data_IF_892758289138
#
_entry.id   IF_892758289138
#
_cell.length_a   1.000
_cell.length_b   1.000
_cell.length_c   1.000
_cell.angle_alpha   90.00
_cell.angle_beta   90.00
_cell.angle_gamma   90.00
#
_symmetry.space_group_name_H-M   'P 1'
#
loop_
_entity.id
_entity.type
_entity.pdbx_description
1 polymer ?
#
# COMPACT_ATOMS: atom_id res chain seq x y z
N UNK A 1 3.64 -17.12 -9.56
CA UNK A 1 2.69 -18.54 -9.93
C UNK A 1 2.92 -18.65 -11.63
N UNK A 2 3.22 -17.89 -12.17
CA UNK A 2 3.35 -18.36 -14.28
C UNK A 2 5.31 -18.50 -14.14
N UNK A 3 6.40 -18.77 -13.27
CA UNK A 3 7.31 -18.48 -14.18
C UNK A 3 8.00 -17.57 -14.98
N UNK A 4 6.81 -16.76 -15.36
CA UNK A 4 7.42 -16.23 -16.74
C UNK A 4 8.09 -14.84 -16.34
N UNK A 5 9.72 -14.75 -16.97
CA UNK A 5 10.58 -13.57 -16.36
C UNK A 5 10.11 -12.37 -16.78
N UNK A 6 9.34 -12.07 -18.10
CA UNK A 6 8.96 -11.07 -18.52
C UNK A 6 7.96 -10.51 -18.10
N UNK A 7 6.91 -11.30 -17.43
CA UNK A 7 5.98 -10.87 -16.41
C UNK A 7 6.47 -10.24 -15.22
N UNK A 8 7.60 -10.57 -14.69
CA UNK A 8 8.25 -11.30 -13.50
C UNK A 8 8.87 -9.27 -13.36
N UNK A 9 10.00 -9.14 -14.59
CA UNK A 9 10.36 -7.73 -14.78
C UNK A 9 9.72 -6.64 -15.18
N UNK A 10 8.34 -6.72 -15.33
CA UNK A 10 7.84 -5.68 -15.74
C UNK A 10 6.03 -5.64 -14.76
N UNK A 11 6.49 -6.10 -13.84
CA UNK A 11 5.32 -6.02 -12.53
C UNK A 11 6.97 -5.21 -11.67
N UNK A 12 8.17 -5.84 -11.44
CA UNK A 12 8.86 -4.55 -10.75
C UNK A 12 9.15 -3.83 -11.01
N UNK A 13 9.11 -3.25 -12.70
CA UNK A 13 9.59 -2.32 -13.25
C UNK A 13 8.26 -0.80 -12.77
N UNK A 14 6.97 -1.65 -13.02
CA UNK A 14 5.78 -1.06 -12.88
C UNK A 14 5.49 -0.44 -11.52
N UNK A 15 5.84 -1.33 -10.51
CA UNK A 15 6.00 -1.35 -9.15
C UNK A 15 6.94 -0.45 -8.59
N UNK A 16 8.17 -0.07 -9.15
CA UNK A 16 9.41 0.69 -8.94
C UNK A 16 8.65 1.93 -9.20
N UNK A 17 8.47 2.14 -10.25
CA UNK A 17 7.40 3.51 -10.12
C UNK A 17 6.92 4.27 -9.91
N UNK A 18 5.70 3.87 -9.26
CA UNK A 18 4.60 3.48 -9.19
C UNK A 18 4.16 4.72 -8.45
N UNK A 19 3.47 5.92 -8.70
CA UNK A 19 3.08 7.18 -7.98
C UNK A 19 2.77 7.01 -6.72
N UNK A 20 1.54 6.36 -6.85
CA UNK A 20 0.22 5.73 -6.04
C UNK A 20 1.00 5.61 -4.07
N UNK A 21 2.37 6.03 -3.87
CA UNK A 21 2.62 5.81 -2.60
C UNK A 21 4.14 6.83 -2.26
N UNK A 22 4.43 7.25 -2.96
CA UNK A 22 5.62 8.52 -2.77
C UNK A 22 5.67 8.96 -1.38
N UNK A 23 4.62 9.16 -0.90
CA UNK A 23 4.93 9.70 0.76
C UNK A 23 5.49 8.44 1.42
N UNK A 24 5.16 7.24 0.85
CA UNK A 24 5.66 5.88 1.82
C UNK A 24 7.46 5.84 1.98
N UNK A 25 7.66 6.42 0.77
CA UNK A 25 9.02 6.34 0.27
C UNK A 25 9.89 7.97 0.84
N UNK A 26 9.05 8.91 0.52
CA UNK A 26 9.84 10.52 0.50
C UNK A 26 9.68 10.56 2.03
N UNK A 27 8.89 9.97 2.58
CA UNK A 27 8.89 10.08 4.30
C UNK A 27 9.18 9.27 5.67
N UNK A 28 10.26 9.60 5.97
CA UNK A 28 10.78 8.74 7.03
C UNK A 28 10.14 7.74 8.26
N UNK A 29 8.87 9.03 8.22
CA UNK A 29 7.69 8.13 9.43
C UNK A 29 6.90 7.32 8.92
N UNK A 30 7.13 7.15 7.76
CA UNK A 30 6.05 5.89 6.95
C UNK A 30 7.07 4.96 6.65
N UNK A 31 8.11 4.87 7.45
CA UNK A 31 8.69 3.44 7.40
C UNK A 31 7.77 2.25 7.82
N UNK A 32 7.14 2.94 8.82
CA UNK A 32 5.80 1.60 9.34
C UNK A 32 4.79 1.40 8.32
N UNK A 33 4.92 1.37 6.93
CA UNK A 33 4.32 1.36 6.01
C UNK A 33 5.32 0.48 5.06
N UNK A 34 6.58 0.84 4.98
CA UNK A 34 7.58 0.09 4.44
C UNK A 34 7.87 -1.45 4.53
N UNK A 35 8.38 -1.41 6.18
CA UNK A 35 8.54 -2.85 6.79
C UNK A 35 7.53 -3.67 6.52
N UNK A 36 6.12 -3.32 6.96
CA UNK A 36 5.07 -4.45 7.08
C UNK A 36 5.05 -4.75 5.43
N UNK A 37 5.56 -4.19 4.36
CA UNK A 37 4.93 -4.46 2.94
C UNK A 37 6.06 -5.65 2.73
N UNK A 38 7.28 -5.07 3.12
CA UNK A 38 8.73 -6.26 3.04
C UNK A 38 8.39 -7.46 3.55
N UNK A 39 7.56 -7.67 4.85
CA UNK A 39 7.36 -8.86 5.55
C UNK A 39 5.76 -9.69 4.96
N UNK A 40 5.20 -8.96 4.06
CA UNK A 40 3.68 -9.11 3.89
C UNK A 40 4.42 -9.96 2.40
N UNK A 41 5.05 -9.18 1.17
CA UNK A 41 5.56 -9.96 0.32
C UNK A 41 6.28 -11.26 0.52
N UNK A 42 6.90 -11.33 1.34
CA UNK A 42 7.74 -11.90 1.95
C UNK A 42 7.07 -13.28 2.35
N UNK A 43 6.20 -12.73 2.92
CA UNK A 43 5.07 -14.02 3.65
C UNK A 43 4.22 -14.89 2.33
N UNK A 44 4.05 -14.06 1.57
CA UNK A 44 3.11 -14.39 0.89
C UNK A 44 4.12 -14.97 -0.09
N UNK A 45 5.41 -14.75 -0.59
CA UNK A 45 6.27 -15.58 -1.29
C UNK A 45 6.58 -16.99 -0.73
N UNK A 46 6.65 -16.84 0.59
CA UNK A 46 7.31 -18.10 0.88
C UNK A 46 5.86 -19.13 0.96
N UNK A 47 5.38 -18.32 1.41
CA UNK A 47 3.62 -19.17 1.27
C UNK A 47 3.26 -20.32 0.07
N UNK A 48 3.94 -19.37 -0.97
CA UNK A 48 3.54 -19.59 -2.43
C UNK A 48 4.85 -20.99 -2.50
N UNK A 49 5.97 -20.55 -2.53
CA UNK A 49 7.13 -21.42 -2.51
C UNK A 49 6.23 -23.14 -1.45
N UNK A 50 6.04 -22.74 -0.70
CA UNK A 50 4.87 -24.42 0.63
C UNK A 50 4.37 -24.73 -0.25
N UNK A 51 3.32 -24.03 -1.02
CA UNK A 51 2.03 -24.51 -1.51
C UNK A 51 2.64 -25.15 -3.02
N UNK A 52 3.89 -25.00 -3.88
CA UNK A 52 4.07 -25.54 -4.67
C UNK A 52 5.09 -26.71 -4.31
N UNK A 53 6.07 -27.09 -3.37
CA UNK A 53 7.25 -27.75 -3.08
C UNK A 53 7.03 -28.43 -1.92
N UNK A 54 6.00 -28.05 -0.94
CA UNK A 54 5.43 -28.87 0.13
C UNK A 54 6.60 -29.08 1.48
N UNK A 55 7.82 -27.88 1.30
CA UNK A 55 8.94 -28.04 2.14
C UNK A 55 8.20 -27.47 3.52
N UNK A 56 8.23 -28.42 4.33
CA UNK A 56 8.15 -27.77 5.79
C UNK A 56 9.11 -26.18 6.19
N UNK A 57 10.37 -26.23 5.91
CA UNK A 57 11.24 -24.80 5.69
C UNK A 57 10.48 -23.79 5.77
N UNK A 58 9.55 -24.11 4.17
CA UNK A 58 8.82 -22.31 3.92
C UNK A 58 7.94 -22.68 4.49
N UNK A 59 6.91 -23.19 5.14
CA UNK A 59 6.14 -22.90 6.26
C UNK A 59 6.19 -22.59 7.25
N UNK A 60 7.49 -22.65 8.13
CA UNK A 60 8.27 -21.93 8.89
C UNK A 60 8.62 -20.57 8.65
N UNK A 61 8.95 -20.35 7.71
CA UNK A 61 9.71 -18.77 6.87
C UNK A 61 8.27 -18.05 6.61
N UNK A 62 7.30 -18.79 6.28
CA UNK A 62 5.92 -17.87 6.26
C UNK A 62 4.87 -17.16 7.56
N UNK A 63 5.43 -17.93 8.89
CA UNK A 63 5.10 -18.02 10.17
C UNK A 63 5.99 -17.17 10.59
N UNK A 64 7.28 -16.99 10.47
CA UNK A 64 8.57 -15.65 10.74
C UNK A 64 7.91 -14.76 10.37
N UNK A 65 8.05 -14.52 9.25
CA UNK A 65 7.25 -13.39 8.37
C UNK A 65 6.08 -12.97 8.74
N UNK A 66 5.15 -13.63 8.93
CA UNK A 66 3.81 -13.21 9.29
C UNK A 66 4.06 -12.68 10.41
N UNK A 67 4.40 -13.15 11.53
CA UNK A 67 4.97 -12.65 13.19
C UNK A 67 5.26 -11.37 12.88
N UNK A 68 6.36 -11.23 12.15
CA UNK A 68 7.45 -9.55 12.12
C UNK A 68 6.24 -9.11 10.99
N UNK A 69 5.21 -9.44 10.25
CA UNK A 69 4.39 -8.41 9.42
C UNK A 69 3.55 -7.85 10.63
N UNK A 70 2.71 -8.58 11.50
CA UNK A 70 2.34 -8.50 12.45
C UNK A 70 2.28 -7.82 13.57
N UNK A 71 3.92 -7.84 14.01
CA UNK A 71 4.39 -6.89 14.96
C UNK A 71 4.72 -5.40 14.64
N UNK A 72 4.34 -5.31 12.82
CA UNK A 72 5.02 -3.94 12.40
C UNK A 72 3.82 -3.18 12.17
N UNK A 73 2.63 -3.78 11.83
CA UNK A 73 1.43 -2.53 11.71
C UNK A 73 0.43 -3.22 11.68
N UNK A 74 -1.00 -2.62 11.84
CA UNK A 74 -2.25 -3.22 12.19
C UNK A 74 -2.81 -3.62 10.31
N UNK A 75 -2.01 -2.72 9.75
CA UNK A 75 -2.50 -3.51 7.78
C UNK A 75 -2.21 -5.17 7.84
N UNK A 76 -1.09 -5.63 8.68
CA UNK A 76 -0.69 -7.14 8.46
C UNK A 76 -1.95 -7.96 8.66
N UNK A 77 -3.30 -7.17 8.85
CA UNK A 77 -4.35 -8.34 9.22
C UNK A 77 -5.22 -8.84 8.00
N UNK A 78 -4.63 -8.26 6.91
CA UNK A 78 -5.11 -8.51 5.72
C UNK A 78 -4.25 -9.71 5.13
N UNK A 79 -3.39 -10.22 5.62
CA UNK A 79 -2.59 -11.34 5.33
C UNK A 79 -2.81 -12.56 5.14
N UNK A 80 -3.36 -12.82 6.14
CA UNK A 80 -4.15 -14.19 6.18
C UNK A 80 -5.20 -14.50 5.17
N UNK A 81 -6.10 -12.94 4.68
CA UNK A 81 -7.09 -13.43 3.79
C UNK A 81 -6.35 -13.67 2.41
N UNK A 82 -5.20 -12.49 2.34
CA UNK A 82 -4.14 -13.30 1.03
C UNK A 82 -3.62 -14.44 1.14
N UNK A 83 -3.32 -14.91 1.70
CA UNK A 83 -2.93 -16.25 2.14
C UNK A 83 -3.77 -17.21 1.64
N UNK A 84 -4.84 -16.85 2.22
CA UNK A 84 -5.77 -17.69 1.59
C UNK A 84 -6.62 -17.75 0.22
N UNK A 85 -6.71 -16.82 -0.17
CA UNK A 85 -7.11 -16.28 -1.91
C UNK A 85 -6.02 -16.69 -2.61
N UNK A 86 -5.06 -16.47 -2.60
CA UNK A 86 -3.72 -17.18 -3.30
C UNK A 86 -3.89 -18.65 -3.43
N UNK A 87 -4.54 -19.53 -2.17
CA UNK A 87 -4.14 -20.85 -2.13
C UNK A 87 -5.57 -21.03 -3.12
N UNK A 88 -6.46 -20.86 -2.74
CA UNK A 88 -7.68 -20.62 -3.12
C UNK A 88 -7.67 -20.60 -5.19
N UNK A 89 -6.97 -19.70 -5.36
CA UNK A 89 -6.22 -19.37 -6.83
C UNK A 89 -5.54 -20.85 -7.12
N UNK A 90 -4.32 -21.37 -7.06
CA UNK A 90 -3.73 -22.45 -7.32
C UNK A 90 -4.71 -23.91 -6.90
N UNK A 91 -5.66 -23.90 -6.35
CA UNK A 91 -6.83 -24.90 -5.95
C UNK A 91 -7.26 -24.52 -7.87
N UNK A 92 -8.02 -23.58 -7.81
CA UNK A 92 -8.81 -23.12 -9.12
C UNK A 92 -7.70 -23.34 -10.63
N UNK A 93 -6.73 -23.11 -10.36
CA UNK A 93 -5.91 -23.23 -11.33
C UNK A 93 -5.28 -24.36 -11.87
N UNK A 94 -5.17 -25.41 -11.24
CA UNK A 94 -4.56 -26.50 -11.21
C UNK A 94 -5.71 -27.71 -11.44
N UNK A 95 -7.15 -27.01 -11.52
CA UNK A 95 -8.47 -27.73 -11.41
C UNK A 95 -8.47 -29.38 -10.78
N UNK A 96 -7.99 -29.07 -9.61
CA UNK A 96 -8.04 -29.97 -8.50
C UNK A 96 -8.87 -29.97 -8.03
N UNK A 97 -9.77 -31.56 -7.61
CA UNK A 97 -10.92 -31.71 -7.12
C UNK A 97 -10.87 -31.55 -5.46
N UNK A 98 -12.30 -30.65 -4.99
CA UNK A 98 -12.24 -30.13 -4.04
C UNK A 98 -13.11 -31.20 -3.21
N UNK A 99 -11.97 -31.78 -2.46
CA UNK A 99 -13.05 -33.07 -1.41
C UNK A 99 -13.36 -31.90 0.22
N UNK A 100 -14.18 -32.08 1.04
CA UNK A 100 -14.21 -31.77 2.65
C UNK A 100 -13.08 -32.17 3.21
N UNK A 101 -12.74 -33.49 3.29
CA UNK A 101 -11.64 -33.82 3.89
C UNK A 101 -10.58 -33.10 3.75
N UNK A 102 -10.18 -33.08 2.53
CA UNK A 102 -8.99 -32.20 1.50
C UNK A 102 -9.01 -31.20 2.42
N UNK A 103 -9.94 -30.11 2.42
CA UNK A 103 -10.55 -28.96 2.77
C UNK A 103 -10.09 -28.47 4.39
N UNK A 104 -10.59 -29.09 5.20
CA UNK A 104 -9.87 -29.28 6.41
C UNK A 104 -8.75 -29.66 7.06
N UNK A 105 -8.10 -30.71 6.03
CA UNK A 105 -6.81 -31.33 6.44
C UNK A 105 -6.02 -29.80 5.93
N UNK A 106 -6.38 -28.95 5.03
CA UNK A 106 -5.29 -27.99 4.28
C UNK A 106 -5.64 -26.56 5.61
N UNK A 107 -7.06 -26.55 6.14
CA UNK A 107 -7.57 -25.30 7.04
C UNK A 107 -6.27 -25.51 8.04
N UNK A 108 -6.56 -26.96 8.58
CA UNK A 108 -5.33 -27.28 9.86
C UNK A 108 -3.94 -26.08 9.89
N UNK A 109 -3.72 -25.90 8.59
CA UNK A 109 -2.40 -25.45 8.52
C UNK A 109 -2.42 -23.81 8.76
N UNK A 110 -3.45 -23.53 8.70
CA UNK A 110 -3.94 -22.39 8.79
C UNK A 110 -4.34 -21.48 10.22
N UNK A 111 -4.76 -22.82 10.93
CA UNK A 111 -4.98 -22.32 12.65
C UNK A 111 -4.08 -21.24 13.28
N UNK A 112 -2.73 -21.89 12.93
CA UNK A 112 -1.68 -21.51 13.96
C UNK A 112 -1.54 -19.71 13.28
N UNK A 113 -1.61 -19.81 12.37
CA UNK A 113 -1.77 -17.82 11.36
C UNK A 113 -2.52 -17.05 11.76
N UNK A 114 -4.32 -17.68 12.52
CA UNK A 114 -5.41 -17.34 12.07
C UNK A 114 -5.56 -17.20 14.00
N UNK A 115 -4.59 -17.80 14.79
CA UNK A 115 -4.69 -17.71 16.10
C UNK A 115 -3.73 -16.58 16.68
N UNK A 116 -2.25 -16.56 15.99
CA UNK A 116 -1.39 -14.81 15.94
C UNK A 116 -2.30 -14.02 15.35
N UNK A 117 -3.05 -14.08 14.54
CA UNK A 117 -3.95 -13.15 14.05
C UNK A 117 -5.03 -12.31 14.77
N UNK A 118 -5.64 -13.63 15.94
CA UNK A 118 -6.82 -13.28 16.42
C UNK A 118 -6.10 -12.17 17.77
N UNK A 119 -5.00 -12.96 18.21
CA UNK A 119 -4.27 -12.18 19.49
C UNK A 119 -3.28 -11.07 18.88
N UNK A 120 -2.88 -10.58 17.94
CA UNK A 120 -2.76 -9.49 17.29
C UNK A 120 -3.57 -8.83 17.48
N UNK A 121 -4.87 -8.95 16.28
CA UNK A 121 -6.19 -7.69 16.41
C UNK A 121 -6.91 -7.81 17.92
N UNK A 122 -6.28 -9.10 18.77
CA UNK A 122 -7.22 -8.45 20.00
C UNK A 122 -5.95 -7.03 20.73
N UNK A 123 -5.24 -7.27 20.70
CA UNK A 123 -4.30 -6.21 21.18
C UNK A 123 -4.43 -4.75 20.29
N UNK A 124 -4.44 -5.02 19.04
CA UNK A 124 -4.71 -3.61 18.20
C UNK A 124 -6.18 -3.11 19.10
N UNK A 125 -6.62 -3.76 18.94
CA UNK A 125 -8.00 -3.36 19.52
C UNK A 125 -8.13 -2.59 21.02
N UNK A 126 -7.09 -3.60 21.94
CA UNK A 126 -7.36 -2.53 23.67
C UNK A 126 -6.60 -1.57 23.09
N UNK A 127 -5.31 -1.03 22.59
CA UNK A 127 -4.85 -0.36 22.02
C UNK A 127 -5.10 0.98 21.63
N UNK A 128 -6.00 0.31 20.63
CA UNK A 128 -6.06 2.04 19.44
C UNK A 128 -7.94 2.12 19.88
N UNK A 129 -8.92 1.58 20.55
CA UNK A 129 -10.21 1.58 21.12
C UNK A 129 -9.86 3.32 21.58
N UNK A 130 -8.72 3.47 22.91
CA UNK A 130 -8.47 4.86 23.22
C UNK A 130 -7.97 5.80 22.00
N UNK A 131 -7.41 5.21 21.07
CA UNK A 131 -7.16 6.29 20.07
C UNK A 131 -7.88 7.50 19.78
N UNK A 132 -7.64 8.56 19.50
CA UNK A 132 -7.95 9.78 18.91
C UNK A 132 -9.21 10.02 17.54
N UNK A 133 -8.69 8.56 16.58
CA UNK A 133 -8.81 8.42 15.64
C UNK A 133 -10.14 7.33 15.70
N UNK A 134 -10.31 6.59 16.49
CA UNK A 134 -11.55 6.09 16.80
C UNK A 134 -12.70 7.27 17.35
N UNK A 135 -11.85 7.79 18.85
CA UNK A 135 -12.99 8.55 19.93
C UNK A 135 -13.66 9.96 18.40
N UNK A 136 -13.13 10.65 17.56
CA UNK A 136 -13.44 11.44 17.36
C UNK A 136 -13.85 10.79 16.09
N UNK A 137 -14.05 10.21 15.68
CA UNK A 137 -14.52 9.31 14.49
C UNK A 137 -13.76 9.79 13.29
N UNK A 138 -13.07 9.70 12.85
CA UNK A 138 -11.95 9.56 12.13
C UNK A 138 -11.95 8.36 11.40
N UNK A 139 -11.99 7.26 12.19
CA UNK A 139 -12.02 5.97 11.73
C UNK A 139 -13.62 5.62 12.15
N UNK A 140 -14.63 5.57 10.90
CA UNK A 140 -15.46 4.56 10.98
C UNK A 140 -15.99 3.53 9.90
N UNK A 141 -17.14 2.57 10.08
CA UNK A 141 -17.91 1.53 9.43
C UNK A 141 -18.83 2.57 8.85
N UNK A 142 -18.94 2.45 7.60
CA UNK A 142 -20.06 3.18 6.81
C UNK A 142 -19.82 2.95 5.07
N UNK A 143 -20.69 3.34 4.47
CA UNK A 143 -20.95 3.81 2.74
C UNK A 143 -19.88 4.67 2.22
N UNK A 144 -19.81 5.30 3.12
CA UNK A 144 -18.34 6.14 2.20
C UNK A 144 -17.09 5.99 2.28
N UNK A 145 -16.99 4.39 2.55
CA UNK A 145 -15.68 3.74 2.55
C UNK A 145 -15.23 3.43 1.04
N UNK A 146 -17.25 3.40 0.38
CA UNK A 146 -16.83 2.66 -1.04
C UNK A 146 -16.35 3.83 -1.95
N UNK A 147 -16.92 5.26 -1.73
CA UNK A 147 -16.38 6.10 -2.80
C UNK A 147 -14.98 6.48 -2.36
N UNK A 148 -14.88 5.86 -1.32
CA UNK A 148 -12.96 6.14 -0.53
C UNK A 148 -12.42 4.99 -1.30
N UNK A 149 -12.46 4.08 -1.42
CA UNK A 149 -11.67 2.47 -2.15
C UNK A 149 -11.98 3.02 -3.11
N UNK A 150 -12.99 3.27 -4.06
CA UNK A 150 -12.65 3.95 -5.25
C UNK A 150 -11.58 5.27 -5.54
N UNK A 151 -11.33 5.80 -4.95
CA UNK A 151 -10.60 7.12 -4.70
C UNK A 151 -9.13 6.48 -4.90
N UNK A 152 -8.65 5.83 -3.90
CA UNK A 152 -7.84 5.01 -3.67
C UNK A 152 -7.10 4.07 -5.28
N UNK A 153 -8.22 2.94 -5.85
CA UNK A 153 -8.03 2.91 -7.64
C UNK A 153 -7.71 3.80 -8.25
N UNK A 154 -8.14 5.26 -8.21
CA UNK A 154 -7.91 6.63 -9.36
C UNK A 154 -6.78 6.41 -8.88
N UNK A 155 -5.97 6.72 -7.53
CA UNK A 155 -4.82 7.16 -7.43
C UNK A 155 -3.91 6.33 -7.98
N UNK A 156 -3.96 5.02 -7.88
CA UNK A 156 -3.08 3.57 -8.77
C UNK A 156 -2.68 4.06 -10.00
N UNK A 157 -4.20 4.61 -10.82
CA UNK A 157 -3.77 4.42 -11.90
C UNK A 157 -3.64 6.30 -12.44
N UNK A 158 -3.51 7.03 -11.95
CA UNK A 158 -3.95 8.10 -12.02
C UNK A 158 -4.58 8.68 -12.75
N UNK A 159 -5.83 8.50 -12.25
CA UNK A 159 -7.38 8.64 -13.35
C UNK A 159 -7.47 10.23 -12.94
N UNK A 160 -8.31 10.87 -13.95
CA UNK A 160 -9.08 11.66 -13.47
C UNK A 160 -10.27 11.56 -12.50
N UNK A 161 -10.66 12.64 -11.76
CA UNK A 161 -11.41 12.24 -10.38
C UNK A 161 -13.01 12.92 -11.13
N UNK A 162 -13.21 11.72 -12.39
CA UNK A 162 -14.68 12.18 -12.75
C UNK A 162 -15.70 11.10 -12.83
N UNK A 163 -16.68 11.38 -12.85
CA UNK A 163 -18.19 10.28 -13.37
C UNK A 163 -17.55 9.07 -13.93
N UNK A 164 -17.16 9.14 -15.30
CA UNK A 164 -17.14 8.27 -15.84
C UNK A 164 -15.41 7.73 -15.82
N UNK A 165 -14.72 7.67 -15.03
CA UNK A 165 -13.36 7.15 -14.31
C UNK A 165 -14.27 6.01 -13.08
N UNK A 166 -14.89 6.57 -12.35
CA UNK A 166 -15.54 5.35 -11.34
C UNK A 166 -15.72 4.67 -12.27
N UNK A 167 -17.33 5.21 -12.73
CA UNK A 167 -17.69 4.19 -13.87
C UNK A 167 -16.89 2.95 -14.42
N UNK A 168 -16.03 3.80 -15.15
CA UNK A 168 -14.86 2.32 -15.47
C UNK A 168 -14.37 1.20 -14.74
N UNK A 169 -13.78 1.73 -13.57
CA UNK A 169 -13.59 0.84 -12.54
C UNK A 169 -14.77 0.12 -11.78
N UNK A 170 -15.47 0.34 -12.06
CA UNK A 170 -16.96 -0.22 -11.18
C UNK A 170 -16.82 -1.27 -12.60
N UNK A 171 -16.76 -1.12 -13.72
CA UNK A 171 -17.36 -2.43 -14.94
C UNK A 171 -16.15 -2.96 -15.28
N UNK A 172 -14.49 -2.47 -15.06
CA UNK A 172 -13.80 -3.33 -15.53
C UNK A 172 -13.47 -4.24 -14.44
N UNK A 173 -13.86 -3.81 -12.79
CA UNK A 173 -13.42 -4.65 -11.71
C UNK A 173 -14.70 -5.73 -12.00
N UNK A 174 -16.06 -5.58 -12.37
CA UNK A 174 -16.95 -6.10 -12.30
C UNK A 174 -16.41 -7.46 -13.53
N UNK A 175 -15.87 -7.00 -14.67
CA UNK A 175 -15.58 -7.59 -15.92
C UNK A 175 -14.29 -9.23 -15.42
N UNK A 176 -13.69 -8.36 -14.51
CA UNK A 176 -12.32 -9.09 -14.69
C UNK A 176 -12.68 -10.39 -12.99
N UNK A 177 -13.45 -10.01 -12.13
CA UNK A 177 -14.02 -11.23 -11.67
C UNK A 177 -15.46 -11.69 -12.20
N UNK A 178 -15.94 -11.21 -12.80
CA UNK A 178 -16.90 -12.79 -13.35
C UNK A 178 -16.09 -13.17 -14.81
N UNK A 179 -15.19 -12.71 -15.87
CA UNK A 179 -14.89 -13.42 -17.25
C UNK A 179 -13.23 -13.66 -17.05
N UNK A 180 -12.52 -12.33 -15.66
CA UNK A 180 -10.81 -12.73 -15.53
C UNK A 180 -10.44 -14.77 -15.09
N UNK A 181 -9.15 -14.49 -15.47
CA UNK A 181 -8.48 -15.35 -15.26
C UNK A 181 -8.55 -15.62 -13.55
N UNK A 182 -7.97 -16.98 -13.02
CA UNK A 182 -8.09 -16.93 -11.21
C UNK A 182 -7.23 -15.74 -10.93
N UNK A 183 -5.53 -15.63 -11.70
CA UNK A 183 -4.71 -14.67 -11.44
C UNK A 183 -5.18 -13.38 -11.61
N UNK A 184 -6.18 -12.94 -12.55
CA UNK A 184 -6.67 -11.79 -12.46
C UNK A 184 -7.77 -11.57 -11.22
N UNK A 185 -8.20 -12.26 -11.30
CA UNK A 185 -9.15 -12.43 -9.85
C UNK A 185 -8.25 -12.15 -8.48
N UNK A 186 -7.17 -13.04 -8.12
CA UNK A 186 -6.53 -13.03 -7.27
C UNK A 186 -5.94 -11.82 -7.24
N UNK A 187 -5.12 -10.59 -8.17
CA UNK A 187 -4.89 -9.09 -8.56
C UNK A 187 -5.86 -8.60 -7.70
N UNK A 188 -6.81 -8.36 -8.47
CA UNK A 188 -8.43 -7.19 -8.19
C UNK A 188 -8.49 -8.04 -6.64
N UNK A 189 -8.75 -8.87 -5.74
CA UNK A 189 -8.56 -9.05 -4.58
C UNK A 189 -7.91 -8.57 -3.72
N UNK A 190 -6.28 -8.93 -4.25
CA UNK A 190 -5.16 -8.03 -3.99
C UNK A 190 -5.01 -6.51 -2.96
N UNK A 191 -5.91 -6.00 -4.36
CA UNK A 191 -6.34 -4.40 -4.35
C UNK A 191 -6.73 -4.24 -3.31
N UNK A 192 -8.45 -4.39 -3.49
CA UNK A 192 -9.46 -4.47 -2.68
C UNK A 192 -9.17 -4.88 -1.39
N UNK A 193 -8.86 -5.85 -1.21
CA UNK A 193 -8.72 -6.23 0.23
C UNK A 193 -7.50 -5.45 1.00
N UNK A 194 -6.59 -4.94 0.20
CA UNK A 194 -5.01 -4.52 1.14
C UNK A 194 -5.61 -2.88 1.21
N UNK A 195 -6.43 -2.31 0.16
CA UNK A 195 -7.07 -1.03 0.63
C UNK A 195 -8.27 -0.99 1.85
N UNK A 196 -9.30 -2.27 2.16
CA UNK A 196 -10.11 -2.17 2.55
C UNK A 196 -9.91 -1.74 4.07
N UNK A 197 -8.83 -1.47 5.02
CA UNK A 197 -8.87 -1.17 6.64
C UNK A 197 -8.54 0.21 5.76
N UNK A 198 -8.00 0.64 5.26
CA UNK A 198 -7.84 1.95 4.67
C UNK A 198 -9.31 3.05 4.70
N UNK A 199 -9.84 2.10 3.72
CA UNK A 199 -11.10 2.38 2.80
C UNK A 199 -12.12 3.58 3.98
N UNK A 200 -12.25 3.03 5.42
CA UNK A 200 -13.15 3.58 6.26
C UNK A 200 -12.55 4.40 7.18
N UNK A 201 -10.96 5.09 6.77
CA UNK A 201 -10.90 6.92 7.19
C UNK A 201 -11.72 7.93 6.49
N UNK A 202 -12.24 8.66 7.73
CA UNK A 202 -13.29 9.75 7.31
C UNK A 202 -12.50 10.86 6.44
N UNK A 203 -11.11 11.22 6.76
CA UNK A 203 -10.57 12.15 5.35
C UNK A 203 -10.01 12.04 4.04
N UNK A 204 -9.44 12.19 3.52
CA UNK A 204 -9.37 11.97 2.36
C UNK A 204 -7.78 10.82 1.70
N UNK A 205 -7.98 10.62 1.02
CA UNK A 205 -6.52 9.63 0.39
C UNK A 205 -5.18 9.97 0.92
N UNK A 206 -4.36 9.20 1.54
CA UNK A 206 -2.99 9.38 2.05
C UNK A 206 -2.05 8.49 1.29
N UNK A 207 -1.63 8.78 0.40
CA UNK A 207 -0.43 8.06 -0.62
C UNK A 207 0.17 6.75 0.36
N UNK A 208 0.81 6.61 1.09
CA UNK A 208 1.66 6.15 2.12
C UNK A 208 0.91 4.36 2.30
N UNK A 209 -0.41 4.77 2.52
CA UNK A 209 -1.17 3.24 2.25
C UNK A 209 -1.22 2.48 1.06
N UNK A 210 -0.84 3.15 -0.36
CA UNK A 210 -1.36 2.41 -1.32
C UNK A 210 0.13 1.68 -1.62
N UNK A 211 0.98 1.24 -0.90
CA UNK A 211 2.40 0.55 -1.17
C UNK A 211 1.95 -0.99 -1.32
N UNK A 212 1.47 -1.62 -0.30
CA UNK A 212 0.57 -2.96 -0.68
C UNK A 212 -0.68 -2.86 -2.02
N UNK A 213 -1.96 -2.61 -1.90
CA UNK A 213 -2.40 -2.02 -3.28
C UNK A 213 -1.11 -1.73 -4.85
N UNK A 214 -1.19 -0.94 -4.60
CA UNK A 214 -0.01 -1.20 -5.34
C UNK A 214 1.18 -2.56 -6.11
N UNK A 215 1.49 -3.28 -5.36
CA UNK A 215 1.57 -4.25 -5.60
C UNK A 215 0.79 -5.44 -6.28
N UNK A 216 -0.52 -5.49 -5.83
CA UNK A 216 -1.43 -6.19 -6.71
C UNK A 216 -1.97 -5.19 -7.70
N UNK A 217 -2.19 -3.87 -8.17
CA UNK A 217 -2.21 -3.62 -8.96
C UNK A 217 -0.94 -3.34 -10.15
N UNK A 218 0.23 -3.58 -9.82
CA UNK A 218 0.97 -3.61 -11.11
C UNK A 218 1.45 -5.18 -11.60
N UNK A 219 0.41 -6.23 -10.24
CA UNK A 219 0.56 -7.47 -10.62
C UNK A 219 -0.51 -7.67 -12.09
N UNK A 220 -1.27 -6.96 -11.70
CA UNK A 220 -2.84 -7.30 -13.25
C UNK A 220 -2.07 -6.55 -13.90
N UNK A 221 -1.31 -5.34 -13.87
CA UNK A 221 -1.32 -4.30 -15.02
C UNK A 221 0.03 -5.16 -15.98
N UNK A 222 0.70 -5.55 -15.33
CA UNK A 222 1.85 -6.66 -15.85
C UNK A 222 1.37 -7.96 -16.71
N UNK A 223 0.06 -8.49 -15.54
CA UNK A 223 -0.54 -9.72 -16.36
C UNK A 223 -1.47 -9.31 -17.78
N UNK A 224 -2.14 -8.27 -18.03
CA UNK A 224 -2.72 -7.63 -18.68
C UNK A 224 -2.28 -7.14 -20.11
N UNK A 225 -0.65 -6.67 -19.71
CA UNK A 225 0.21 -6.92 -21.12
C UNK A 225 0.61 -7.88 -21.71
N UNK A 226 0.92 -9.39 -20.80
CA UNK A 226 1.24 -9.69 -21.27
C UNK A 226 -0.18 -10.80 -21.47
N UNK A 227 -1.09 -10.48 -21.50
CA UNK A 227 -2.30 -11.31 -22.10
C UNK A 227 -2.41 -10.47 -23.27
N UNK A 228 -2.40 -9.11 -23.56
CA UNK A 228 -2.48 -8.40 -24.51
C UNK A 228 -1.45 -8.92 -26.10
N UNK A 229 0.23 -9.42 -25.25
CA UNK A 229 1.14 -9.74 -26.32
C UNK A 229 0.80 -11.14 -26.67
N UNK A 230 0.06 -11.79 -25.85
CA UNK A 230 -0.35 -13.17 -26.11
C UNK A 230 -1.76 -13.57 -27.25
N UNK A 231 -2.41 -12.37 -27.32
CA UNK A 231 -3.19 -12.33 -28.14
C UNK A 231 -2.56 -11.47 -29.64
N UNK A 232 -2.15 -10.64 -29.34
CA UNK A 232 -1.57 -9.75 -30.86
C UNK A 232 -0.75 -11.23 -31.25
N UNK A 233 0.19 -11.73 -30.75
CA UNK A 233 0.89 -12.79 -31.24
C UNK A 233 0.19 -13.91 -31.94
N UNK A 234 -1.41 -13.81 -32.45
CA UNK A 234 -1.96 -14.58 -33.09
C UNK A 234 -2.20 -13.99 -34.23
N UNK A 235 -2.02 -12.94 -34.21
CA UNK A 235 -1.96 -11.47 -35.82
C UNK A 235 -0.97 -11.06 -35.96
N UNK A 236 0.32 -11.12 -35.36
CA UNK A 236 1.52 -10.45 -35.90
C UNK A 236 2.70 -11.30 -35.48
N UNK A 237 3.70 -11.20 -35.57
CA UNK A 237 4.69 -12.29 -35.44
C UNK A 237 4.98 -12.10 -33.84
N UNK A 238 5.41 -13.10 -33.52
CA UNK A 238 5.37 -13.16 -31.66
C UNK A 238 6.32 -11.89 -30.81
N UNK A 239 7.64 -11.98 -31.74
CA UNK A 239 8.83 -10.71 -31.55
C UNK A 239 7.82 -9.91 -31.77
N UNK A 240 7.74 -9.28 -32.77
CA UNK A 240 6.73 -7.68 -32.62
C UNK A 240 5.59 -7.75 -31.16
N UNK A 241 4.88 -8.69 -31.33
CA UNK A 241 3.85 -8.34 -30.20
C UNK A 241 4.61 -8.59 -28.76
N UNK A 242 5.66 -9.04 -28.46
CA UNK A 242 6.58 -8.70 -27.22
C UNK A 242 7.44 -7.27 -27.31
N UNK A 243 7.63 -6.97 -29.03
CA UNK A 243 8.20 -5.51 -28.62
C UNK A 243 7.34 -4.51 -28.12
N UNK A 244 6.34 -4.55 -28.97
CA UNK A 244 4.98 -3.87 -28.20
C UNK A 244 4.49 -3.40 -27.00
N UNK A 245 4.38 -5.02 -26.35
CA UNK A 245 4.00 -5.16 -25.19
C UNK A 245 5.36 -4.65 -23.90
N UNK A 246 6.78 -5.01 -24.45
CA UNK A 246 7.72 -4.05 -23.70
C UNK A 246 7.32 -2.34 -23.82
N UNK A 247 7.71 -2.28 -25.01
CA UNK A 247 6.90 -0.32 -25.35
C UNK A 247 5.95 -0.33 -24.59
N UNK A 248 4.70 -0.83 -24.19
CA UNK A 248 3.54 -0.19 -23.97
C UNK A 248 3.90 -0.81 -22.16
N UNK A 249 4.61 -1.23 -21.63
CA UNK A 249 4.97 -1.57 -20.43
C UNK A 249 6.11 -0.28 -20.01
N UNK A 250 7.34 0.44 -20.76
CA UNK A 250 8.23 1.34 -20.74
C UNK A 250 6.83 2.75 -20.91
N UNK A 251 6.51 2.80 -21.61
CA UNK A 251 5.36 4.21 -21.63
C UNK A 251 4.68 4.44 -20.52
N UNK A 252 4.35 3.03 -20.34
CA UNK A 252 3.45 3.77 -18.66
C UNK A 252 4.30 3.60 -17.50
N UNK A 253 5.79 2.98 -17.74
CA UNK A 253 6.53 2.86 -16.48
C UNK A 253 6.77 4.82 -16.48
N UNK A 254 7.21 5.31 -17.91
CA UNK A 254 7.76 6.59 -17.82
C UNK A 254 6.27 7.50 -17.65
N UNK A 255 5.40 6.80 -17.81
CA UNK A 255 4.04 8.28 -17.16
C UNK A 255 4.12 8.10 -15.56
N UNK A 256 4.11 7.26 -14.96
CA UNK A 256 4.00 6.81 -13.31
C UNK A 256 5.68 7.54 -13.05
N UNK A 257 6.52 7.16 -13.79
CA UNK A 257 7.56 8.04 -12.78
C UNK A 257 7.86 9.56 -13.08
N UNK A 258 7.25 10.12 -14.14
CA UNK A 258 6.99 11.50 -14.32
C UNK A 258 5.77 12.47 -13.42
N UNK A 259 4.89 11.82 -12.94
CA UNK A 259 3.98 11.78 -11.95
C UNK A 259 4.67 11.78 -10.50
N UNK A 260 5.46 10.65 -10.30
CA UNK A 260 5.79 10.45 -9.16
C UNK A 260 6.92 11.54 -8.76
N UNK A 261 7.65 12.23 -9.62
CA UNK A 261 8.76 13.05 -9.69
C UNK A 261 7.73 14.47 -9.28
N UNK A 262 6.78 14.81 -10.30
CA UNK A 262 5.52 16.14 -9.99
C UNK A 262 5.07 15.91 -8.21
N UNK A 263 4.78 14.69 -7.78
CA UNK A 263 4.11 14.27 -6.24
C UNK A 263 5.30 14.44 -5.21
N UNK A 264 6.80 14.39 -5.87
CA UNK A 264 7.44 14.49 -4.80
C UNK A 264 8.00 15.89 -5.05
N UNK A 265 8.00 16.15 -5.73
CA UNK A 265 8.21 17.85 -5.81
C UNK A 265 6.95 18.72 -5.00
N UNK A 266 6.06 18.37 -5.34
CA UNK A 266 5.18 19.12 -4.70
C UNK A 266 4.78 18.74 -3.24
N UNK A 267 5.32 17.40 -2.61
CA UNK A 267 5.31 17.54 -1.14
C UNK A 267 6.83 17.87 -0.52
N UNK A 268 7.76 18.25 -1.37
CA UNK A 268 9.17 18.75 -0.75
C UNK A 268 8.74 20.34 -0.92
N UNK A 269 7.75 20.74 -1.40
CA UNK A 269 7.48 22.18 -1.52
C UNK A 269 6.30 22.37 -0.64
N UNK A 270 5.62 21.66 -0.28
CA UNK A 270 4.42 21.65 1.18
C UNK A 270 5.22 21.50 2.61
N UNK A 271 6.36 20.99 2.27
CA UNK A 271 7.36 20.64 3.67
C UNK A 271 8.18 21.64 3.64
N UNK A 272 8.48 22.59 2.75
CA UNK A 272 9.34 23.64 2.90
C UNK A 272 9.43 24.90 3.83
N UNK A 273 8.10 24.91 3.77
CA UNK A 273 7.45 25.73 5.56
C UNK A 273 7.89 25.62 6.75
N UNK A 274 7.59 24.09 6.89
CA UNK A 274 8.45 23.88 8.04
C UNK A 274 9.87 23.92 8.22
N UNK A 275 10.17 23.28 7.20
CA UNK A 275 12.19 23.42 7.19
C UNK A 275 12.45 24.36 7.42
N UNK A 276 11.91 26.09 6.83
CA UNK A 276 12.06 27.18 6.81
C UNK A 276 12.10 27.86 8.47
N UNK A 277 11.03 27.37 9.08
CA UNK A 277 11.01 27.62 10.66
C UNK A 277 11.49 26.91 12.05
N UNK A 278 11.65 25.00 11.33
CA UNK A 278 12.60 24.95 12.46
C UNK A 278 14.10 25.40 11.83
N UNK A 279 14.41 25.87 10.99
CA UNK A 279 15.83 26.69 10.77
C UNK A 279 15.88 27.95 11.08
N UNK A 280 15.08 28.52 11.24
CA UNK A 280 14.91 30.32 12.02
C UNK A 280 14.82 29.74 13.41
N UNK A 281 14.35 28.84 13.73
CA UNK A 281 13.95 29.42 15.17
C UNK A 281 15.29 28.55 15.75
N UNK A 282 15.61 27.89 15.64
CA UNK A 282 17.28 27.30 15.62
C UNK A 282 18.19 28.50 15.49
N UNK A 283 18.35 29.01 14.81
CA UNK A 283 19.04 30.02 14.20
C UNK A 283 19.04 31.61 15.16
N UNK A 284 17.70 31.85 15.53
CA UNK A 284 17.31 32.81 16.25
C UNK A 284 17.92 32.56 17.94
N UNK A 285 17.12 31.33 18.07
CA UNK A 285 17.12 30.77 19.14
C UNK A 285 18.18 29.04 19.71
N UNK A 286 19.75 29.45 19.88
CA UNK A 286 20.70 27.87 19.90
C UNK A 286 20.24 27.47 20.98
N UNK A 287 20.00 27.84 22.00
CA UNK A 287 19.16 26.99 22.91
C UNK A 287 18.15 27.68 23.51
N UNK A 288 17.09 26.76 24.08
CA UNK A 288 15.65 27.18 24.36
C UNK A 288 15.77 26.22 25.76
N UNK A 289 15.30 26.99 27.24
CA UNK A 289 15.33 26.18 28.43
C UNK A 289 14.20 25.20 27.71
N UNK A 290 13.73 24.40 29.11
CA UNK A 290 12.53 23.42 29.15
C UNK A 290 11.33 24.62 29.75
N UNK A 291 10.38 24.52 28.96
CA UNK A 291 8.89 25.42 28.80
C UNK A 291 9.30 26.63 28.09
N UNK A 292 10.78 27.11 27.18
CA UNK A 292 10.84 28.21 26.77
C UNK A 292 9.98 28.33 25.66
N UNK A 293 10.28 29.99 25.29
CA UNK A 293 9.75 30.49 24.00
C UNK A 293 11.45 30.13 23.10
N UNK A 294 11.08 29.72 21.55
CA UNK A 294 11.58 30.22 20.89
C UNK A 294 11.16 31.33 20.13
N UNK A 295 11.93 32.37 19.94
CA UNK A 295 11.49 33.90 18.92
C UNK A 295 11.82 33.34 17.81
N UNK A 296 10.53 33.89 16.97
CA UNK A 296 10.59 33.64 15.34
C UNK A 296 10.10 34.71 14.46
N UNK A 297 10.72 35.38 13.58
CA UNK A 297 10.40 36.47 12.67
C UNK A 297 8.52 35.96 12.34
N UNK A 298 7.85 36.93 12.10
CA UNK A 298 6.21 37.11 11.93
C UNK A 298 6.15 36.44 10.49
N UNK A 299 7.23 36.47 9.58
CA UNK A 299 7.80 36.29 8.12
C UNK A 299 7.82 34.56 7.99
N UNK A 300 8.23 34.32 8.59
CA UNK A 300 8.67 32.74 9.04
C UNK A 300 7.57 32.16 9.33
N UNK A 301 6.55 32.51 9.50
CA UNK A 301 4.96 32.16 10.00
C UNK A 301 3.73 31.87 9.33
N UNK A 302 4.09 32.34 7.95
CA UNK A 302 2.92 33.40 7.29
C UNK A 302 2.50 31.91 6.40
N UNK A 303 3.38 30.79 5.77
CA UNK A 303 2.69 29.51 5.70
C UNK A 303 1.91 28.31 6.83
N UNK A 304 2.71 28.71 7.86
CA UNK A 304 2.16 27.44 8.58
C UNK A 304 0.83 27.58 9.61
N UNK A 305 0.42 26.77 9.60
CA UNK A 305 -1.14 26.92 10.33
C UNK A 305 -0.90 26.71 12.00
N UNK A 306 -1.16 27.72 12.64
CA UNK A 306 -0.98 27.79 13.85
C UNK A 306 -0.77 26.70 15.08
N UNK A 307 -1.64 25.70 15.15
CA UNK A 307 -1.84 24.15 15.26
C UNK A 307 -0.61 23.51 15.49
N UNK A 308 0.39 23.91 14.04
CA UNK A 308 1.50 22.93 13.96
C UNK A 308 2.90 24.10 14.04
N UNK A 309 2.79 25.22 14.78
CA UNK A 309 3.95 25.92 14.86
C UNK A 309 5.01 25.27 16.37
N UNK A 310 3.91 25.16 17.22
CA UNK A 310 4.54 24.65 18.57
C UNK A 310 5.05 23.20 18.45
N UNK A 311 4.57 22.32 17.39
CA UNK A 311 5.00 20.93 17.18
C UNK A 311 5.92 21.33 16.16
N UNK A 312 6.35 21.44 15.21
CA UNK A 312 7.48 22.35 14.56
C UNK A 312 8.99 22.65 15.29
N UNK A 313 8.87 23.33 16.44
CA UNK A 313 9.82 24.04 17.28
C UNK A 313 9.89 22.66 18.18
N UNK A 314 8.39 21.82 18.60
CA UNK A 314 9.13 20.79 19.61
C UNK A 314 9.86 19.59 18.85
N UNK A 315 9.88 19.72 17.76
CA UNK A 315 10.44 18.63 16.15
C UNK A 315 11.76 19.63 16.27
N UNK A 316 12.03 20.45 16.25
CA UNK A 316 13.43 21.70 16.08
C UNK A 316 13.97 21.42 17.53
N UNK A 317 13.61 20.73 18.34
CA UNK A 317 14.77 20.54 19.58
C UNK A 317 14.36 19.31 20.54
N UNK A 318 13.59 18.73 19.72
CA UNK A 318 13.15 17.13 20.30
C UNK A 318 12.63 17.02 21.66
N UNK A 319 11.62 18.31 21.66
CA UNK A 319 11.16 18.42 23.39
C UNK A 319 9.61 18.74 22.50
N UNK A 320 8.57 18.79 23.63
CA UNK A 320 7.38 18.92 23.64
C UNK A 320 6.94 20.06 24.17
N UNK A 321 7.85 21.15 24.87
CA UNK A 321 7.30 22.36 26.14
C UNK A 321 7.96 23.38 25.32
N UNK A 322 8.15 23.66 23.99
CA UNK A 322 8.55 25.05 23.29
C UNK A 322 7.68 25.47 23.02
N UNK A 323 7.27 26.36 23.24
CA UNK A 323 6.39 27.47 22.80
C UNK A 323 6.79 28.36 21.37
N UNK A 324 6.00 28.33 19.61
CA UNK A 324 6.81 29.50 18.99
C UNK A 324 6.08 30.96 19.34
N UNK A 325 6.96 31.61 20.00
CA UNK A 325 6.32 33.16 19.49
C UNK A 325 7.24 34.17 18.38
N UNK A 326 5.98 34.80 17.96
CA UNK A 326 5.82 35.64 16.62
C UNK A 326 6.58 36.83 17.13
N UNK A 327 7.73 37.16 16.47
CA UNK A 327 8.86 39.03 17.01
C UNK A 327 8.16 39.72 15.76
#
# INVERSE_FOLDING_TARGET
>A
MTGNRFAAALTAMLFCVQDGYVEAVAWVAAITDLLPSLWYLLAMWLHLLFLQRARFVFYVGTMAAFIACALTHESSATLLAMMLALEATLITERHAPVDAKSIAGRALWYVPFAALLAGSLAITYVVNSRSYLIREGHYRFGWHAVPHALQYILSLYIGPRIVASYVAIVLVTAALLWRGTPRARFFVAWIFVTIAPYSFFTWGNVSRYLYLPAAGFALLLADLIVQAEIVAGTWIPRRMARAAAAALGCALAVRFAVFAEKSTMSFRERTRPYERLVAAARNANPAVAPGGSAYVDAADLEDIPEMYRNVAASAAYCRSDIHIVAR
#
